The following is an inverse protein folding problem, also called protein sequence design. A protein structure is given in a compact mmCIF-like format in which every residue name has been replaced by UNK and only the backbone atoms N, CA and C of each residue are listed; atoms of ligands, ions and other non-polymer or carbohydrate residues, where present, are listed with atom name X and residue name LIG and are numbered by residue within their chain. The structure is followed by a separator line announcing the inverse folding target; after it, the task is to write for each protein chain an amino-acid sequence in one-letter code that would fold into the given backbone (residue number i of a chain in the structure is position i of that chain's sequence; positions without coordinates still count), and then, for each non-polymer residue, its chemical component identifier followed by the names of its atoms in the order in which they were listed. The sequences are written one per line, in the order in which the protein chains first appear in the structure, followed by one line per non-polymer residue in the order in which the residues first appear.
data_IF_387592658116
#
_entry.id   IF_387592658116
#
_cell.length_a   1.000
_cell.length_b   1.000
_cell.length_c   1.000
_cell.angle_alpha   90.00
_cell.angle_beta   90.00
_cell.angle_gamma   90.00
#
_symmetry.space_group_name_H-M   'P 1'
#
loop_
_entity.id
_entity.type
_entity.pdbx_description
1 polymer ?
#
# COMPACT_ATOMS: atom_id res chain seq x y z
N UNK A 1 5.42 18.93 -46.52
CA UNK A 1 5.87 18.96 -45.45
C UNK A 1 6.21 17.69 -44.52
N UNK A 2 7.72 18.39 -43.72
CA UNK A 2 8.52 17.46 -44.34
C UNK A 2 8.23 16.15 -42.70
N UNK A 3 7.98 14.82 -42.59
CA UNK A 3 8.25 14.16 -41.46
C UNK A 3 8.64 14.13 -39.95
N UNK A 4 10.23 15.12 -40.89
CA UNK A 4 11.06 15.63 -39.63
C UNK A 4 10.54 16.16 -38.13
N UNK A 5 9.66 17.45 -39.19
CA UNK A 5 8.84 18.52 -38.46
C UNK A 5 7.79 17.81 -37.48
N UNK A 6 7.36 16.82 -37.48
CA UNK A 6 6.15 15.75 -37.24
C UNK A 6 6.62 15.24 -35.92
N UNK A 7 7.87 14.38 -36.20
CA UNK A 7 8.50 14.18 -35.22
C UNK A 7 9.31 14.84 -34.15
N UNK A 8 9.80 16.18 -34.29
CA UNK A 8 10.01 17.24 -33.57
C UNK A 8 8.86 17.95 -32.95
N UNK A 9 8.29 17.82 -33.43
CA UNK A 9 7.10 18.13 -32.65
C UNK A 9 6.33 17.45 -31.78
N UNK A 10 5.94 16.24 -31.99
CA UNK A 10 5.27 15.34 -30.97
C UNK A 10 6.78 15.53 -30.00
N UNK A 11 7.41 14.98 -30.03
CA UNK A 11 8.15 14.83 -29.44
C UNK A 11 8.60 16.02 -28.24
N UNK A 12 9.08 17.35 -29.04
CA UNK A 12 8.68 18.33 -28.15
C UNK A 12 7.18 18.63 -27.17
N UNK A 13 6.28 18.18 -27.84
CA UNK A 13 4.87 17.83 -26.89
C UNK A 13 4.98 16.86 -26.04
N UNK A 14 5.16 16.03 -26.25
CA UNK A 14 5.47 14.73 -25.14
C UNK A 14 6.74 15.33 -23.75
N UNK A 15 7.76 16.13 -24.15
CA UNK A 15 8.27 16.62 -23.44
C UNK A 15 7.70 17.62 -22.39
N UNK A 16 6.74 18.91 -23.47
CA UNK A 16 6.44 19.22 -22.68
C UNK A 16 4.99 18.87 -21.40
N UNK A 17 4.85 17.81 -21.73
CA UNK A 17 3.47 17.22 -20.77
C UNK A 17 4.10 16.59 -20.03
N UNK A 18 5.55 15.74 -19.46
CA UNK A 18 6.49 15.25 -19.03
C UNK A 18 6.93 16.40 -17.59
N UNK A 19 7.36 17.37 -18.45
CA UNK A 19 7.47 18.45 -17.31
C UNK A 19 6.44 19.06 -16.28
N UNK A 20 5.54 19.45 -17.49
CA UNK A 20 4.29 19.74 -16.59
C UNK A 20 3.34 18.67 -15.31
N UNK A 21 3.83 17.74 -15.99
CA UNK A 21 3.25 16.00 -15.40
C UNK A 21 3.89 16.45 -13.71
N UNK A 22 5.52 16.17 -13.53
CA UNK A 22 6.64 16.34 -13.07
C UNK A 22 6.65 17.90 -11.78
N UNK A 23 6.73 18.99 -12.45
CA UNK A 23 5.85 20.11 -12.02
C UNK A 23 4.91 20.56 -11.06
N UNK A 24 3.67 19.61 -11.53
CA UNK A 24 2.81 20.01 -10.58
C UNK A 24 3.02 18.48 -9.55
N UNK A 25 3.40 17.41 -9.63
CA UNK A 25 3.67 16.62 -8.68
C UNK A 25 4.63 17.16 -7.80
N UNK A 26 5.38 18.02 -7.70
CA UNK A 26 6.09 18.63 -7.20
C UNK A 26 5.65 19.84 -5.89
N UNK A 27 4.62 20.58 -6.70
CA UNK A 27 4.10 21.39 -6.17
C UNK A 27 3.09 21.05 -5.01
N UNK A 28 2.43 19.62 -5.54
CA UNK A 28 1.36 19.13 -5.07
C UNK A 28 2.10 18.22 -3.80
N UNK A 29 3.14 17.71 -3.61
CA UNK A 29 3.81 16.83 -2.75
C UNK A 29 4.59 17.89 -1.79
N UNK A 30 4.78 19.60 -2.44
CA UNK A 30 5.46 20.36 -1.59
C UNK A 30 4.05 20.67 -0.32
N UNK A 31 3.13 20.93 -1.19
CA UNK A 31 1.93 21.71 -0.71
C UNK A 31 1.38 20.35 0.79
N UNK A 32 1.29 19.21 0.02
CA UNK A 32 0.86 17.91 0.89
C UNK A 32 1.33 18.10 2.54
N UNK A 33 2.87 17.85 2.03
CA UNK A 33 4.27 17.87 3.42
C UNK A 33 3.49 18.88 4.15
N UNK A 34 3.25 19.92 4.20
CA UNK A 34 2.94 21.39 5.14
C UNK A 34 1.87 21.18 5.47
N UNK A 35 0.72 20.23 5.02
CA UNK A 35 -0.57 19.87 5.66
C UNK A 35 -0.51 19.30 7.13
N UNK A 36 -1.83 19.49 8.03
CA UNK A 36 -1.50 18.49 8.71
C UNK A 36 -2.39 17.15 9.39
N UNK A 37 -1.69 16.43 10.25
CA UNK A 37 -2.60 14.86 9.79
C UNK A 37 -3.68 14.66 9.56
N UNK A 38 -4.98 15.89 9.72
CA UNK A 38 -6.16 15.62 9.81
C UNK A 38 -6.76 15.93 7.99
N UNK A 39 -6.06 17.20 7.90
CA UNK A 39 -6.24 17.50 6.68
C UNK A 39 -5.65 16.47 5.28
N UNK A 40 -4.23 16.03 5.67
CA UNK A 40 -3.77 15.38 4.62
C UNK A 40 -4.87 13.86 4.38
N UNK A 41 -5.51 13.29 5.07
CA UNK A 41 -6.84 12.57 5.45
C UNK A 41 -7.56 12.43 4.15
N UNK A 42 -8.06 13.91 3.95
CA UNK A 42 -9.06 14.14 2.93
C UNK A 42 -8.41 13.76 0.99
N UNK A 43 -6.94 14.18 1.04
CA UNK A 43 -6.27 13.34 -0.08
C UNK A 43 -6.00 12.41 -0.25
N UNK A 44 -6.62 11.26 0.37
CA UNK A 44 -6.27 9.65 0.61
C UNK A 44 -7.82 9.40 0.36
N UNK A 45 -7.86 8.04 -0.36
CA UNK A 45 -8.98 6.94 0.13
C UNK A 45 -9.18 7.13 1.45
N UNK A 46 -10.89 6.64 1.56
CA UNK A 46 -11.44 6.33 2.86
C UNK A 46 -11.70 4.74 2.77
N UNK A 47 -11.51 4.15 3.70
CA UNK A 47 -11.67 2.79 3.43
C UNK A 47 -13.11 1.81 3.13
N UNK A 48 -14.10 2.86 3.30
CA UNK A 48 -15.66 2.49 2.63
C UNK A 48 -15.53 2.84 1.39
N UNK A 49 -14.63 3.91 0.41
CA UNK A 49 -14.66 4.64 -1.18
C UNK A 49 -13.65 2.84 -1.96
N UNK A 50 -12.48 2.68 -1.06
CA UNK A 50 -11.77 2.01 -1.44
C UNK A 50 -12.03 0.20 -1.39
N UNK A 51 -12.57 -0.51 -0.65
CA UNK A 51 -12.50 -1.95 -0.46
C UNK A 51 -14.31 -1.68 -0.53
N UNK A 52 -14.63 -2.30 -1.19
CA UNK A 52 -16.19 -2.34 -1.42
C UNK A 52 -16.74 -3.97 -1.24
N UNK A 53 -15.66 -4.97 -0.75
CA UNK A 53 -16.13 -6.41 -0.58
C UNK A 53 -14.84 -6.80 -0.15
N UNK A 54 -15.13 -7.27 1.23
CA UNK A 54 -13.88 -7.95 1.74
C UNK A 54 -14.35 -9.45 2.25
N UNK A 55 -13.48 -10.75 2.23
CA UNK A 55 -13.59 -11.52 3.06
C UNK A 55 -12.63 -12.02 3.66
N UNK A 56 -12.45 -12.69 5.05
CA UNK A 56 -11.36 -13.73 5.50
C UNK A 56 -11.72 -14.83 5.86
N UNK A 57 -11.46 -16.07 5.57
CA UNK A 57 -11.89 -17.62 5.87
C UNK A 57 -13.53 -17.55 5.09
N UNK A 58 -14.06 -17.22 4.42
CA UNK A 58 -15.49 -16.91 4.20
C UNK A 58 -15.73 -16.22 4.93
N UNK A 59 -15.17 -15.20 5.89
CA UNK A 59 -16.13 -14.45 6.99
C UNK A 59 -16.29 -12.83 6.48
N UNK A 60 -17.27 -12.61 6.24
CA UNK A 60 -17.17 -10.85 6.00
C UNK A 60 -16.17 -10.05 7.04
N UNK A 61 -15.21 -9.12 6.48
CA UNK A 61 -14.77 -8.47 7.31
C UNK A 61 -15.61 -7.29 8.19
N UNK A 62 -14.99 -6.59 9.30
CA UNK A 62 -15.67 -5.56 9.79
C UNK A 62 -14.62 -4.62 9.76
N UNK A 63 -15.23 -3.43 9.42
CA UNK A 63 -14.37 -2.14 9.74
C UNK A 63 -13.06 -1.89 10.81
N UNK A 64 -13.35 -2.72 11.84
CA UNK A 64 -12.54 -2.69 13.31
C UNK A 64 -11.00 -3.56 13.34
N UNK A 65 -11.28 -4.76 11.80
CA UNK A 65 -10.48 -5.43 11.28
C UNK A 65 -9.50 -4.72 10.56
N UNK A 66 -9.35 -3.52 10.33
CA UNK A 66 -8.50 -2.21 9.54
C UNK A 66 -8.06 -1.72 10.43
N UNK A 67 -6.72 -1.56 10.84
CA UNK A 67 -5.83 -0.31 11.35
C UNK A 67 -5.51 0.88 10.72
N UNK A 68 -5.74 1.91 10.78
CA UNK A 68 -5.27 3.06 9.72
C UNK A 68 -4.10 3.68 9.94
N UNK A 69 -3.07 3.97 8.57
CA UNK A 69 -2.05 4.99 9.42
C UNK A 69 -1.97 5.60 7.75
N UNK A 70 -1.29 7.42 8.06
CA UNK A 70 -0.64 7.60 7.10
C UNK A 70 0.39 7.53 6.14
N UNK A 71 0.69 7.26 5.02
CA UNK A 71 2.02 7.22 4.02
C UNK A 71 2.22 8.73 3.44
N UNK A 72 3.15 9.54 3.58
CA UNK A 72 3.49 10.81 3.36
C UNK A 72 3.87 10.68 1.26
N UNK A 73 3.43 9.40 1.34
CA UNK A 73 3.92 9.04 -0.78
C UNK A 73 2.66 8.22 -1.17
N UNK A 74 1.90 7.69 0.01
CA UNK A 74 0.64 7.09 -0.80
C UNK A 74 -0.12 7.12 0.15
N UNK A 75 -0.56 8.56 0.64
CA UNK A 75 -1.53 8.56 1.12
C UNK A 75 -2.60 7.98 2.36
N UNK A 76 -3.24 7.64 2.52
CA UNK A 76 -4.28 7.03 3.38
C UNK A 76 -4.11 5.00 3.09
N UNK A 77 -3.55 4.65 4.33
CA UNK A 77 -3.23 3.32 4.15
C UNK A 77 -4.22 2.24 5.08
N UNK A 78 -4.40 1.08 4.92
CA UNK A 78 -5.27 0.52 6.01
C UNK A 78 -4.29 -1.00 6.18
N UNK A 79 -4.48 -1.54 7.33
CA UNK A 79 -3.27 -2.59 7.64
C UNK A 79 -4.83 -3.88 8.54
N UNK A 80 -5.31 -4.63 7.44
CA UNK A 80 -5.88 -5.89 7.89
C UNK A 80 -4.84 -6.39 9.14
N UNK A 81 -5.64 -7.06 10.10
CA UNK A 81 -5.22 -8.16 10.90
C UNK A 81 -3.94 -7.37 11.60
N UNK A 82 -4.05 -5.93 11.90
CA UNK A 82 -2.64 -5.22 12.70
C UNK A 82 -2.49 -5.98 14.15
N UNK A 83 -1.44 -6.15 14.49
CA UNK A 83 -1.59 -6.39 15.80
C UNK A 83 -1.72 -5.31 17.13
N UNK A 84 -2.63 -5.46 17.86
CA UNK A 84 -3.03 -4.44 19.04
C UNK A 84 -2.35 -4.54 20.07
N UNK A 85 -2.23 -3.56 21.01
CA UNK A 85 -1.48 -3.96 22.25
C UNK A 85 -2.20 -4.78 23.34
N UNK A 86 -3.31 -4.95 23.11
CA UNK A 86 -4.84 -5.32 24.08
C UNK A 86 -5.19 -6.92 23.99
N UNK A 87 -4.96 -7.39 22.81
CA UNK A 87 -5.41 -8.82 22.51
C UNK A 87 -4.51 -9.50 21.38
N UNK A 88 -3.57 -10.57 22.05
CA UNK A 88 -3.20 -11.35 21.20
C UNK A 88 -4.14 -12.71 20.65
N UNK A 89 -5.14 -12.51 21.26
CA UNK A 89 -6.33 -13.43 21.05
C UNK A 89 -7.10 -12.79 19.74
N UNK A 90 -6.21 -11.93 19.49
CA UNK A 90 -8.12 -11.71 18.08
C UNK A 90 -7.14 -11.24 16.81
N UNK A 91 -5.83 -11.92 16.18
CA UNK A 91 -5.18 -12.26 15.69
C UNK A 91 -6.20 -12.95 14.71
N UNK A 92 -6.60 -12.73 13.14
CA UNK A 92 -7.07 -13.57 12.71
C UNK A 92 -5.95 -14.80 11.71
N UNK A 93 -6.40 -16.00 12.23
CA UNK A 93 -5.74 -17.32 11.78
C UNK A 93 -6.13 -17.27 10.33
N UNK A 94 -5.22 -17.80 9.88
CA UNK A 94 -6.04 -18.44 8.43
C UNK A 94 -6.14 -20.19 8.91
N UNK A 95 -7.19 -20.61 8.39
CA UNK A 95 -7.32 -21.86 9.18
C UNK A 95 -7.32 -23.00 8.17
N UNK A 96 -7.18 -22.71 6.88
CA UNK A 96 -6.75 -23.48 6.15
C UNK A 96 -5.49 -23.00 4.89
N UNK A 97 -4.98 -23.97 4.04
CA UNK A 97 -4.37 -23.29 2.60
C UNK A 97 -5.31 -23.48 2.06
N UNK A 98 -5.53 -22.36 0.77
CA UNK A 98 -6.14 -21.71 -0.51
C UNK A 98 -7.02 -20.28 -0.35
N UNK A 99 -7.26 -20.20 -1.28
CA UNK A 99 -8.41 -18.79 -1.82
C UNK A 99 -9.30 -18.85 -1.03
N UNK A 100 -10.27 -19.50 -0.12
CA UNK A 100 -11.32 -19.57 0.43
C UNK A 100 -10.85 -19.05 2.21
N UNK A 101 -9.70 -19.37 2.48
CA UNK A 101 -8.81 -19.33 3.54
C UNK A 101 -8.14 -18.17 3.69
N UNK A 102 -8.22 -17.70 2.51
CA UNK A 102 -7.24 -16.25 2.56
C UNK A 102 -7.97 -14.84 2.75
N UNK A 103 -7.24 -13.89 2.31
CA UNK A 103 -8.01 -12.56 2.54
C UNK A 103 -8.42 -12.07 0.91
N UNK A 104 -9.92 -11.78 0.56
CA UNK A 104 -10.03 -11.62 -0.38
C UNK A 104 -10.79 -10.36 -0.50
N UNK A 105 -10.19 -9.26 -1.57
CA UNK A 105 -10.36 -7.90 -1.22
C UNK A 105 -10.92 -7.37 -2.87
N UNK A 106 -12.31 -6.78 -3.21
CA UNK A 106 -12.53 -6.53 -3.98
C UNK A 106 -12.33 -5.16 -3.45
N UNK A 107 -11.81 -4.14 -4.67
CA UNK A 107 -11.43 -2.74 -4.99
C UNK A 107 -11.83 -1.90 -5.48
N UNK A 108 -12.11 -0.75 -5.11
CA UNK A 108 -12.95 0.67 -6.16
C UNK A 108 -11.91 1.67 -6.24
N UNK A 109 -11.79 1.59 -7.73
CA UNK A 109 -10.87 2.95 -7.51
C UNK A 109 -11.20 3.78 -8.84
N UNK A 110 -11.59 5.13 -8.41
CA UNK A 110 -12.48 5.93 -9.17
C UNK A 110 -11.85 7.15 -9.97
N UNK A 111 -11.37 7.50 -8.99
CA UNK A 111 -10.40 8.88 -9.20
C UNK A 111 -8.49 9.18 -8.74
N UNK A 112 -7.97 9.58 -9.76
CA UNK A 112 -7.07 9.68 -9.71
C UNK A 112 -6.02 10.82 -9.55
N UNK A 113 -5.32 11.89 -9.14
CA UNK A 113 -5.03 12.88 -9.49
C UNK A 113 -4.14 12.81 -10.98
N UNK A 114 -4.48 14.10 -11.81
CA UNK A 114 -4.13 13.99 -12.83
C UNK A 114 -3.06 14.15 -13.15
N UNK A 115 -1.96 14.62 -11.86
CA UNK A 115 -0.20 14.28 -12.17
C UNK A 115 -0.42 13.03 -11.14
N UNK A 116 -0.77 12.04 -10.88
CA UNK A 116 -0.02 10.41 -10.68
C UNK A 116 0.37 9.31 -12.08
N UNK A 117 1.29 9.02 -11.82
CA UNK A 117 2.09 8.55 -13.10
C UNK A 117 1.74 7.51 -12.83
N UNK A 118 1.43 6.30 -12.12
CA UNK A 118 0.75 5.07 -12.32
C UNK A 118 -0.71 5.01 -11.17
N UNK A 119 -1.30 4.39 -12.14
CA UNK A 119 -2.94 3.80 -11.07
C UNK A 119 -2.60 2.45 -10.68
N UNK A 120 -3.40 2.20 -9.87
CA UNK A 120 -3.43 0.66 -8.76
C UNK A 120 -2.88 1.30 -7.73
N UNK A 121 -3.08 -0.21 -6.84
CA UNK A 121 -2.45 -0.18 -5.28
C UNK A 121 -1.63 -0.63 -5.03
N UNK A 122 -0.65 -0.77 -3.61
CA UNK A 122 0.32 -1.30 -3.19
C UNK A 122 0.04 -1.71 -2.20
N UNK A 123 0.69 -2.73 -2.29
CA UNK A 123 0.28 -4.05 -1.13
C UNK A 123 1.83 -4.27 -0.24
N UNK A 124 1.91 -4.48 0.82
CA UNK A 124 2.79 -4.92 1.61
C UNK A 124 2.28 -5.92 2.80
N UNK A 125 2.65 -6.90 3.01
CA UNK A 125 3.16 -7.59 3.55
C UNK A 125 4.15 -7.91 4.79
N UNK A 126 3.81 -7.97 6.36
CA UNK A 126 4.65 -7.55 6.92
C UNK A 126 4.27 -8.32 8.23
N UNK A 127 5.05 -8.04 9.17
CA UNK A 127 5.19 -8.75 10.70
C UNK A 127 3.49 -8.36 11.01
N UNK A 128 2.92 -8.25 12.23
CA UNK A 128 1.71 -7.92 12.73
C UNK A 128 1.66 -7.01 13.57
N UNK A 129 3.54 -6.60 14.03
CA UNK A 129 4.07 -6.25 15.65
C UNK A 129 4.69 -5.11 14.67
N UNK A 130 4.75 -4.99 13.61
CA UNK A 130 5.97 -4.09 12.62
C UNK A 130 5.06 -2.82 11.70
N UNK A 131 5.30 -1.64 11.68
CA UNK A 131 4.82 -1.11 11.00
C UNK A 131 4.84 -1.21 9.31
N UNK A 132 4.23 -0.81 8.67
CA UNK A 132 4.29 -1.31 7.31
C UNK A 132 5.08 -0.48 6.13
N UNK A 133 6.06 -0.35 5.46
CA UNK A 133 6.71 0.46 5.00
C UNK A 133 6.51 0.24 3.73
N UNK A 134 5.76 1.09 2.87
CA UNK A 134 5.09 1.15 1.12
C UNK A 134 6.27 1.12 0.42
N UNK A 135 7.17 2.15 0.53
CA UNK A 135 8.31 2.54 -0.49
C UNK A 135 9.07 1.52 -0.51
N UNK A 136 9.66 0.33 0.34
CA UNK A 136 10.81 -0.77 0.79
C UNK A 136 10.17 -1.98 0.46
N UNK A 137 8.90 -2.17 1.20
CA UNK A 137 8.40 -3.47 1.06
C UNK A 137 7.31 -4.03 0.39
N UNK A 138 6.64 -2.66 -0.19
CA UNK A 138 5.32 -2.79 -0.94
C UNK A 138 5.70 -3.61 -2.50
N UNK A 139 5.02 -3.83 -2.60
CA UNK A 139 4.81 -3.97 -4.75
C UNK A 139 3.66 -3.42 -4.89
N UNK A 140 2.84 -3.61 -5.88
CA UNK A 140 1.96 -3.04 -7.11
C UNK A 140 1.15 -3.89 -7.56
N UNK A 141 0.26 -3.64 -7.47
CA UNK A 141 -1.48 -4.43 -8.14
C UNK A 141 -2.01 -3.32 -9.45
N UNK A 142 -2.21 -3.99 -10.41
CA UNK A 142 -2.81 -3.17 -11.57
C UNK A 142 -4.20 -3.36 -11.60
N UNK A 143 -5.17 -2.28 -11.50
CA UNK A 143 -6.80 -1.83 -11.90
C UNK A 143 -6.86 -2.93 -13.06
N UNK A 144 -8.44 -3.51 -12.32
CA UNK A 144 -9.21 -3.96 -13.78
C UNK A 144 -8.72 -5.36 -14.15
N UNK A 145 -7.93 -6.27 -13.10
CA UNK A 145 -7.85 -7.45 -13.12
C UNK A 145 -7.88 -8.18 -11.85
N UNK A 146 -8.35 -9.25 -11.67
CA UNK A 146 -7.87 -10.27 -10.65
C UNK A 146 -6.07 -10.76 -10.51
N UNK A 147 -5.87 -10.31 -9.61
CA UNK A 147 -3.89 -10.49 -8.63
C UNK A 147 -4.25 -11.64 -7.71
N UNK A 148 -3.85 -13.04 -7.89
CA UNK A 148 -3.60 -13.77 -6.89
C UNK A 148 -2.28 -13.66 -6.47
N UNK A 149 -2.23 -13.95 -4.83
CA UNK A 149 -0.98 -13.50 -3.83
C UNK A 149 -0.63 -14.33 -3.00
N UNK A 150 0.04 -15.78 -3.50
CA UNK A 150 0.75 -16.72 -2.95
C UNK A 150 1.54 -16.30 -1.70
N UNK A 151 1.47 -16.45 -0.32
CA UNK A 151 2.44 -16.43 0.30
C UNK A 151 2.99 -17.83 1.38
N UNK A 152 4.34 -17.61 1.06
CA UNK A 152 5.09 -18.72 2.24
C UNK A 152 5.70 -17.94 3.47
N UNK A 153 5.22 -18.15 4.64
CA UNK A 153 6.40 -18.33 5.23
C UNK A 153 7.57 -18.82 5.72
N UNK A 154 8.56 -17.75 5.94
CA UNK A 154 10.17 -18.42 5.97
C UNK A 154 10.69 -17.82 7.24
N UNK A 155 11.07 -18.67 8.32
CA UNK A 155 11.43 -18.03 9.32
C UNK A 155 12.88 -18.55 9.77
N UNK A 156 14.18 -17.34 10.02
CA UNK A 156 15.18 -17.63 9.69
C UNK A 156 15.55 -17.29 11.42
N UNK A 157 16.15 -18.18 12.15
CA UNK A 157 16.85 -17.74 13.50
C UNK A 157 18.07 -17.82 13.45
N UNK A 158 19.09 -16.62 13.62
CA UNK A 158 19.95 -16.88 13.69
C UNK A 158 20.61 -17.03 15.22
N UNK A 159 22.02 -17.64 15.18
CA UNK A 159 22.92 -18.54 16.48
C UNK A 159 23.05 -16.79 17.31
N UNK A 160 23.33 -16.56 18.54
CA UNK A 160 24.03 -15.82 19.37
C UNK A 160 25.68 -15.61 19.53
N UNK A 161 25.85 -14.77 19.58
CA UNK A 161 27.63 -14.49 19.95
C UNK A 161 28.43 -16.13 20.34
N UNK A 162 29.32 -16.74 20.04
CA UNK A 162 30.33 -16.20 18.92
C UNK A 162 30.05 -16.17 17.56
N UNK A 163 29.32 -16.59 16.79
CA UNK A 163 28.80 -17.07 15.52
C UNK A 163 28.70 -15.92 14.73
N UNK A 164 28.51 -14.69 15.28
CA UNK A 164 28.19 -13.22 14.50
C UNK A 164 28.64 -12.22 15.19
N UNK A 165 29.24 -10.98 14.76
CA UNK A 165 29.68 -9.97 15.55
C UNK A 165 28.36 -8.72 15.15
N UNK A 166 26.98 -8.70 15.20
CA UNK A 166 26.14 -7.31 15.15
C UNK A 166 25.31 -7.80 16.72
N UNK A 167 25.20 -6.15 16.99
CA UNK A 167 24.59 -6.02 17.91
C UNK A 167 23.42 -6.50 18.47
N UNK A 168 22.71 -6.88 19.38
CA UNK A 168 21.82 -7.98 19.92
C UNK A 168 21.18 -7.57 19.70
N UNK A 169 19.77 -7.42 18.60
CA UNK A 169 18.50 -7.36 18.84
C UNK A 169 17.48 -7.82 17.98
N UNK A 170 17.54 -9.51 19.52
CA UNK A 170 17.04 -10.67 19.16
C UNK A 170 15.52 -10.33 18.83
N UNK A 171 15.24 -10.90 17.35
CA UNK A 171 13.58 -10.25 17.01
C UNK A 171 13.56 -11.55 16.82
N UNK A 172 12.65 -12.28 17.86
CA UNK A 172 11.70 -13.02 17.52
C UNK A 172 10.55 -13.27 16.61
N UNK A 173 11.16 -14.69 16.02
CA UNK A 173 10.12 -15.36 14.39
C UNK A 173 8.86 -14.50 14.93
N UNK A 174 8.42 -13.44 13.91
CA UNK A 174 7.56 -12.38 14.40
C UNK A 174 6.50 -13.11 13.25
N UNK A 175 5.25 -13.41 13.31
CA UNK A 175 3.89 -13.77 12.75
C UNK A 175 4.17 -12.46 11.48
N UNK A 176 4.16 -13.37 10.79
CA UNK A 176 3.91 -12.76 9.41
C UNK A 176 2.35 -12.56 9.15
N UNK A 177 1.88 -11.76 9.02
CA UNK A 177 -0.21 -12.44 9.16
C UNK A 177 -0.78 -10.54 8.84
N UNK A 178 -0.35 -9.82 8.65
CA UNK A 178 -0.67 -8.26 8.14
C UNK A 178 -0.29 -7.76 7.17
N UNK A 179 -1.54 -7.40 6.18
CA UNK A 179 -1.51 -6.76 4.71
C UNK A 179 -1.86 -5.16 4.74
N UNK A 180 -0.79 -4.54 4.65
CA UNK A 180 -1.26 -3.36 4.27
C UNK A 180 -1.48 -2.87 2.73
N UNK A 181 -2.12 -1.85 2.95
CA UNK A 181 -2.78 -1.66 1.24
C UNK A 181 -2.77 -0.08 1.31
N UNK A 182 -2.43 0.35 -0.02
CA UNK A 182 -2.60 1.78 -0.24
C UNK A 182 -2.84 2.38 -1.88
N UNK A 183 -3.61 3.27 -1.99
CA UNK A 183 -3.84 3.74 -3.49
C UNK A 183 -3.50 5.18 -3.02
N UNK A 184 -3.08 5.62 -4.34
CA UNK A 184 -2.48 7.25 -4.52
C UNK A 184 -3.55 7.91 -4.08
N UNK A 185 -2.89 9.50 -3.64
CA UNK A 185 -4.01 10.37 -3.55
C UNK A 185 -4.99 11.15 -4.77
N UNK A 186 -5.86 11.12 -4.26
CA UNK A 186 -6.89 11.76 -5.17
C UNK A 186 -7.47 13.24 -4.48
N UNK A 187 -8.22 14.10 -5.17
CA UNK A 187 -8.50 15.23 -4.63
C UNK A 187 -9.72 14.76 -3.43
N UNK A 188 -9.08 16.05 -2.77
CA UNK A 188 -10.32 16.69 -1.38
C UNK A 188 -11.20 17.23 -2.33
N UNK A 189 -12.81 17.08 -2.02
CA UNK A 189 -14.02 17.36 -2.02
C UNK A 189 -14.35 17.87 -0.76
#
# INVERSE_FOLDING_TARGET
MSERKLYTAISKTTTQVEIRYKLKSQIFFDHYTHLDYADRKCYGYRLHDLVTNCSSNSVPCRTDDFSYFQSIQYGNCYTFNKASNNMESSRLAMREVGQDSGLDLDTWLDTYLDFSSSAGMRVIVHNADEDPNPVADGFSIVPGYETQVSLTKVSIERLPAPYRIVAETTRLPKAVNSIAFANGSKKCR
#
